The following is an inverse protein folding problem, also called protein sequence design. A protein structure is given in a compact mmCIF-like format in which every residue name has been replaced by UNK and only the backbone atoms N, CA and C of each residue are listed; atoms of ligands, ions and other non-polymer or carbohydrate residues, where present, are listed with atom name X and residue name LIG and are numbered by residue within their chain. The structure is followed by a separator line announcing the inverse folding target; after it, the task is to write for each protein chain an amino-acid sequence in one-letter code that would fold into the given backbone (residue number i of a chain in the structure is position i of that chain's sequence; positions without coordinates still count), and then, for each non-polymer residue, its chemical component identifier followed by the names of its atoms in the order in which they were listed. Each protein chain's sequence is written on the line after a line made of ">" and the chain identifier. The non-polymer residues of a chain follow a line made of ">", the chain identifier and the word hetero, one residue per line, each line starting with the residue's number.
data_IF_706158275722
#
_entry.id   IF_706158275722
#
_cell.length_a   1.000
_cell.length_b   1.000
_cell.length_c   1.000
_cell.angle_alpha   90.00
_cell.angle_beta   90.00
_cell.angle_gamma   90.00
#
_symmetry.space_group_name_H-M   'P 1'
#
loop_
_entity.id
_entity.type
_entity.pdbx_description
1 polymer ?
#
# COMPACT_ATOMS: atom_id res chain seq x y z
N UNK A 1 -16.43 -0.47 3.01
CA UNK A 1 -15.81 -0.56 1.71
C UNK A 1 -14.85 0.15 1.21
N UNK A 2 -13.74 0.14 0.59
CA UNK A 2 -13.15 1.51 -0.69
C UNK A 2 -13.31 1.11 -1.74
N UNK A 3 -13.05 3.04 -2.45
CA UNK A 3 -13.12 2.68 -3.71
C UNK A 3 -12.00 2.63 -4.61
N UNK A 4 -11.84 2.44 -5.52
CA UNK A 4 -11.09 2.60 -6.54
C UNK A 4 -10.54 4.20 -7.08
N UNK A 5 -9.44 4.56 -6.57
CA UNK A 5 -8.95 6.02 -6.89
C UNK A 5 -9.19 6.27 -8.63
N UNK A 6 -9.06 5.72 -9.51
CA UNK A 6 -9.59 5.57 -11.01
C UNK A 6 -10.34 5.59 -11.10
N UNK A 7 -11.91 4.00 -11.09
CA UNK A 7 -12.92 4.81 -11.63
C UNK A 7 -14.26 4.55 -10.61
N UNK A 8 -13.62 4.64 -9.68
CA UNK A 8 -14.61 4.53 -8.24
C UNK A 8 -15.39 3.43 -7.56
N UNK A 9 -14.86 2.48 -8.51
CA UNK A 9 -16.03 1.03 -7.96
C UNK A 9 -15.07 0.55 -6.61
N UNK A 10 -16.02 0.00 -6.37
CA UNK A 10 -15.66 -0.98 -5.14
C UNK A 10 -14.59 -1.70 -4.70
N UNK A 11 -13.72 -1.35 -3.64
CA UNK A 11 -12.68 -2.66 -4.04
C UNK A 11 -12.92 -3.66 -2.20
N UNK A 12 -12.44 -5.03 -2.68
CA UNK A 12 -12.46 -5.46 -1.21
C UNK A 12 -10.73 -5.82 -1.24
N UNK A 13 -9.83 -5.93 0.07
CA UNK A 13 -8.67 -6.91 0.08
C UNK A 13 -8.69 -8.16 -0.19
N UNK A 14 -7.30 -8.43 -1.05
CA UNK A 14 -7.24 -9.89 -1.07
C UNK A 14 -6.26 -10.33 -0.01
N UNK A 15 -5.72 -9.88 0.35
CA UNK A 15 -4.01 -9.78 0.79
C UNK A 15 -3.78 -8.83 1.69
N UNK A 16 -3.77 -8.88 3.34
CA UNK A 16 -3.27 -7.78 4.23
C UNK A 16 -1.91 -8.33 4.77
N UNK A 17 -1.47 -7.37 5.53
CA UNK A 17 0.19 -7.76 5.58
C UNK A 17 0.06 -7.23 7.50
N UNK A 18 -1.15 -6.32 7.59
CA UNK A 18 -1.11 -5.69 8.62
C UNK A 18 -0.57 -4.36 9.11
N UNK A 19 -0.14 -4.04 10.32
CA UNK A 19 0.59 -2.82 10.58
C UNK A 19 2.01 -2.96 10.43
N UNK A 20 2.47 -2.46 9.24
CA UNK A 20 3.87 -2.23 8.71
C UNK A 20 4.55 -0.81 8.87
N UNK A 21 5.39 -0.23 8.68
CA UNK A 21 6.47 0.49 9.04
C UNK A 21 6.67 1.23 7.56
N UNK A 22 7.12 2.67 7.35
CA UNK A 22 7.42 3.16 5.83
C UNK A 22 8.22 2.54 5.26
N UNK A 23 8.28 2.15 4.10
CA UNK A 23 9.17 1.13 3.28
C UNK A 23 10.65 2.01 3.79
N UNK A 24 10.65 3.11 3.45
CA UNK A 24 11.80 4.33 3.34
C UNK A 24 12.07 4.71 4.25
N UNK A 25 11.56 4.63 5.82
CA UNK A 25 11.60 5.47 6.76
C UNK A 25 12.76 5.21 7.62
N UNK A 26 13.88 4.48 7.22
CA UNK A 26 15.11 4.39 8.04
C UNK A 26 15.43 5.14 8.92
N UNK A 27 16.04 4.96 10.32
CA UNK A 27 16.09 5.76 10.75
C UNK A 27 17.67 5.70 11.22
N UNK A 28 18.62 6.64 11.95
CA UNK A 28 19.50 5.82 12.64
C UNK A 28 19.42 5.69 14.23
N UNK A 29 20.50 4.80 14.58
CA UNK A 29 20.67 5.04 15.94
C UNK A 29 20.13 5.89 16.94
N UNK A 30 20.84 7.22 16.50
CA UNK A 30 20.44 8.49 17.50
C UNK A 30 19.28 8.58 17.46
N UNK A 31 18.94 8.25 15.91
CA UNK A 31 17.37 9.03 15.96
C UNK A 31 15.86 8.47 16.69
N UNK A 32 16.58 7.19 16.42
CA UNK A 32 15.42 5.91 17.24
C UNK A 32 15.50 6.10 18.87
N UNK A 33 17.12 6.42 19.51
CA UNK A 33 17.38 6.21 20.45
C UNK A 33 17.04 7.74 21.35
N UNK A 34 17.05 8.74 21.25
CA UNK A 34 16.71 10.13 21.61
C UNK A 34 15.26 10.19 21.68
N UNK A 35 13.80 9.60 21.14
CA UNK A 35 12.75 9.58 20.92
C UNK A 35 12.07 10.34 20.09
N UNK A 36 12.84 10.92 19.28
CA UNK A 36 12.61 12.08 18.62
C UNK A 36 12.03 11.44 17.15
N UNK A 37 12.60 10.38 17.05
CA UNK A 37 11.49 9.70 15.94
C UNK A 37 11.11 8.52 16.05
N UNK A 38 9.86 7.67 15.74
CA UNK A 38 9.46 6.54 15.92
C UNK A 38 8.87 6.18 14.37
N UNK A 39 9.30 4.52 14.02
CA UNK A 39 8.51 4.62 12.74
C UNK A 39 7.27 4.41 12.32
N UNK A 40 6.77 5.23 11.35
CA UNK A 40 5.30 5.56 11.34
C UNK A 40 4.86 3.84 10.91
N UNK A 41 3.76 3.60 11.54
CA UNK A 41 3.13 2.08 11.05
C UNK A 41 1.89 2.51 10.28
N UNK A 42 1.71 1.80 9.68
CA UNK A 42 -0.08 1.63 8.41
C UNK A 42 -0.10 0.66 8.48
N UNK A 43 -1.58 0.72 8.06
CA UNK A 43 -2.34 -1.15 7.92
C UNK A 43 -2.15 -1.05 6.55
N UNK A 44 -1.65 -2.12 5.96
CA UNK A 44 -1.07 -1.96 4.38
C UNK A 44 -2.29 -3.31 4.05
N UNK A 45 -2.93 -3.21 3.02
CA UNK A 45 -3.67 -4.12 2.22
C UNK A 45 -3.92 -3.92 1.10
N UNK A 46 -3.96 -5.15 -0.04
CA UNK A 46 -4.32 -5.11 -1.49
C UNK A 46 -5.24 -5.62 -1.94
N UNK A 47 -5.99 -4.82 -3.06
CA UNK A 47 -7.11 -4.98 -3.82
C UNK A 47 -6.81 -5.21 -5.20
N UNK A 48 -7.73 -5.64 -5.94
CA UNK A 48 -7.69 -5.94 -7.00
C UNK A 48 -8.82 -5.78 -8.09
N UNK A 49 -9.44 -4.24 -8.76
CA UNK A 49 -10.52 -4.47 -9.39
C UNK A 49 -10.53 -4.97 -10.73
N UNK A 50 -11.26 -5.90 -11.02
CA UNK A 50 -11.42 -6.91 -12.27
C UNK A 50 -11.71 -5.65 -13.26
N UNK A 51 -12.34 -5.11 -13.23
CA UNK A 51 -13.07 -3.94 -14.24
C UNK A 51 -12.07 -3.09 -15.03
N UNK A 52 -10.88 -3.41 -14.27
CA UNK A 52 -9.61 -1.98 -15.02
C UNK A 52 -9.34 -3.33 -15.66
N UNK A 53 -8.72 -4.56 -15.70
CA UNK A 53 -7.74 -5.28 -16.81
C UNK A 53 -8.55 -5.00 -18.28
N UNK A 54 -10.00 -4.78 -18.24
CA UNK A 54 -10.55 -4.58 -19.62
C UNK A 54 -10.03 -2.60 -19.94
N UNK A 55 -9.67 -2.06 -19.23
CA UNK A 55 -9.27 -0.83 -19.59
C UNK A 55 -7.88 -0.56 -20.02
N UNK A 56 -7.06 -1.76 -20.00
CA UNK A 56 -5.48 -1.59 -20.35
C UNK A 56 -4.80 -2.60 -20.93
N UNK A 57 -5.58 -3.09 -22.24
CA UNK A 57 -5.44 -3.76 -23.19
C UNK A 57 -3.81 -4.27 -23.49
N UNK A 58 -3.03 -3.12 -23.14
CA UNK A 58 -1.62 -3.21 -23.66
C UNK A 58 -0.48 -3.38 -22.72
N UNK A 59 -0.75 -3.39 -21.52
CA UNK A 59 0.17 -3.30 -20.44
C UNK A 59 0.65 -4.72 -19.96
N UNK A 60 1.94 -5.16 -20.63
CA UNK A 60 2.55 -6.50 -20.54
C UNK A 60 2.66 -6.50 -18.37
N UNK A 61 2.01 -6.64 -17.99
CA UNK A 61 2.32 -6.79 -16.31
C UNK A 61 4.00 -7.49 -16.18
N UNK A 62 4.89 -6.92 -15.96
CA UNK A 62 6.08 -7.24 -15.65
C UNK A 62 6.19 -7.39 -14.08
N UNK A 63 5.98 -8.89 -14.00
CA UNK A 63 6.16 -9.32 -12.69
C UNK A 63 7.79 -9.46 -11.89
#
# INVERSE_FOLDING_TARGET
>A
MKKCRICKSPIEPFISFGKMPIANGFLTREQFAQGRKRPSFFYYSVSIVPELFQLCPDKRYFL
#
